data_IF_981083408473
#
_entry.id   IF_981083408473
#
_cell.length_a   1.000
_cell.length_b   1.000
_cell.length_c   1.000
_cell.angle_alpha   90.00
_cell.angle_beta   90.00
_cell.angle_gamma   90.00
#
_symmetry.space_group_name_H-M   'P 1'
#
loop_
_entity.id
_entity.type
_entity.pdbx_description
1 polymer ?
#
# COMPACT_ATOMS: atom_id res chain seq x y z
N UNK A 1 -39.17 -11.15 44.46
CA UNK A 1 -37.84 -11.63 43.58
C UNK A 1 -36.43 -10.74 44.33
N UNK A 2 -35.76 -11.50 45.42
CA UNK A 2 -34.72 -10.83 45.98
C UNK A 2 -33.80 -10.16 46.12
N UNK A 3 -33.36 -9.02 47.03
CA UNK A 3 -32.13 -7.72 46.39
C UNK A 3 -30.96 -8.48 46.05
N UNK A 4 -30.67 -9.59 47.20
CA UNK A 4 -29.99 -10.71 47.28
C UNK A 4 -29.71 -11.66 45.34
N UNK A 5 -30.92 -12.20 45.04
CA UNK A 5 -30.78 -13.19 43.97
C UNK A 5 -30.24 -12.09 42.47
N UNK A 6 -30.27 -10.63 42.34
CA UNK A 6 -30.12 -9.88 41.56
C UNK A 6 -28.47 -9.60 41.51
N UNK A 7 -28.35 -9.53 43.11
CA UNK A 7 -26.64 -8.91 43.59
C UNK A 7 -25.75 -10.42 42.77
N UNK A 8 -26.02 -11.33 43.03
CA UNK A 8 -25.69 -12.73 42.64
C UNK A 8 -25.65 -12.47 40.88
N UNK A 9 -26.86 -12.93 40.75
CA UNK A 9 -26.96 -12.65 38.94
C UNK A 9 -25.91 -11.60 38.43
N UNK A 10 -26.29 -10.46 38.82
CA UNK A 10 -24.79 -9.73 38.48
C UNK A 10 -23.42 -9.52 38.71
N UNK A 11 -23.46 -10.26 40.23
CA UNK A 11 -22.03 -10.88 40.24
C UNK A 11 -21.20 -12.46 38.98
N UNK A 12 -22.60 -12.80 38.89
CA UNK A 12 -22.30 -13.71 37.84
C UNK A 12 -22.15 -13.41 36.57
N UNK A 13 -22.54 -12.65 35.99
CA UNK A 13 -22.67 -11.38 34.57
C UNK A 13 -20.70 -10.82 34.42
N UNK A 14 -20.91 -10.66 35.59
CA UNK A 14 -19.68 -9.41 36.25
C UNK A 14 -18.54 -10.16 35.54
N UNK A 15 -18.36 -11.47 36.64
CA UNK A 15 -17.44 -12.67 36.39
C UNK A 15 -17.17 -13.29 34.84
N UNK A 16 -18.60 -13.50 34.36
CA UNK A 16 -18.07 -14.00 32.56
C UNK A 16 -17.92 -12.67 31.98
N UNK A 17 -17.94 -12.09 31.97
CA UNK A 17 -16.63 -10.59 31.52
C UNK A 17 -15.48 -10.25 31.67
N UNK A 18 -15.24 -10.48 33.14
CA UNK A 18 -13.67 -10.84 33.29
C UNK A 18 -13.03 -11.96 32.88
N UNK A 19 -14.09 -12.96 32.82
CA UNK A 19 -13.31 -14.49 32.28
C UNK A 19 -12.87 -13.94 30.67
N UNK A 20 -13.97 -13.22 29.55
CA UNK A 20 -14.09 -13.14 28.55
C UNK A 20 -12.74 -12.06 27.92
N UNK A 21 -12.94 -11.38 28.87
CA UNK A 21 -11.71 -10.37 28.64
C UNK A 21 -9.89 -10.66 29.03
N UNK A 22 -10.22 -11.34 30.13
CA UNK A 22 -8.52 -12.22 30.20
C UNK A 22 -8.91 -13.05 29.20
N UNK A 23 -9.43 -13.66 28.47
CA UNK A 23 -8.97 -14.83 27.07
C UNK A 23 -8.76 -13.59 26.15
N UNK A 24 -9.14 -12.33 26.20
CA UNK A 24 -8.99 -11.30 24.98
C UNK A 24 -7.38 -11.05 25.20
N UNK A 25 -7.06 -10.75 26.69
CA UNK A 25 -5.83 -9.89 26.68
C UNK A 25 -4.92 -11.42 26.18
N UNK A 26 -5.07 -12.99 26.21
CA UNK A 26 -4.31 -13.85 26.43
C UNK A 26 -4.07 -13.90 25.08
N UNK A 27 -5.23 -13.86 24.01
CA UNK A 27 -5.02 -13.25 22.57
C UNK A 27 -4.48 -12.68 22.00
N UNK A 28 -4.43 -11.49 22.35
CA UNK A 28 -3.57 -10.36 22.03
C UNK A 28 -2.19 -10.22 22.45
N UNK A 29 -1.90 -10.60 24.05
CA UNK A 29 -0.71 -11.25 24.01
C UNK A 29 0.12 -12.21 23.40
N UNK A 30 -0.54 -13.39 22.79
CA UNK A 30 0.02 -14.51 21.62
C UNK A 30 -0.03 -13.94 20.68
N UNK A 31 -0.95 -12.93 19.89
CA UNK A 31 -0.60 -12.20 18.62
C UNK A 31 0.74 -10.94 18.85
N UNK A 32 0.90 -10.47 19.91
CA UNK A 32 1.79 -9.89 20.49
C UNK A 32 3.77 -10.05 20.38
N UNK A 33 3.22 -11.59 21.00
CA UNK A 33 4.85 -12.76 20.76
C UNK A 33 4.85 -12.78 19.48
N UNK A 34 4.13 -13.47 18.78
CA UNK A 34 4.18 -13.38 17.04
C UNK A 34 4.83 -12.69 16.62
N UNK A 35 4.50 -11.33 16.63
CA UNK A 35 4.64 -10.29 16.14
C UNK A 35 6.32 -9.82 16.66
N UNK A 36 6.42 -9.62 17.67
CA UNK A 36 7.71 -9.96 18.17
C UNK A 36 9.10 -11.15 17.55
N UNK A 37 8.47 -12.62 17.67
CA UNK A 37 9.00 -13.55 16.97
C UNK A 37 9.43 -13.00 15.74
N UNK A 38 8.48 -12.53 14.85
CA UNK A 38 8.84 -12.15 13.14
C UNK A 38 9.45 -10.97 13.02
N UNK A 39 9.69 -9.52 14.19
CA UNK A 39 10.77 -8.81 14.07
C UNK A 39 12.23 -9.48 14.75
N UNK A 40 12.29 -10.27 15.43
CA UNK A 40 13.78 -11.08 15.89
C UNK A 40 13.63 -11.51 14.68
N UNK A 41 13.68 -12.50 13.69
CA UNK A 41 13.28 -13.22 12.39
C UNK A 41 14.47 -12.01 11.33
N UNK A 42 13.14 -11.02 11.38
CA UNK A 42 13.87 -10.24 10.65
C UNK A 42 14.99 -9.52 10.92
N UNK A 43 15.06 -8.84 12.01
CA UNK A 43 16.03 -8.45 12.76
C UNK A 43 17.68 -9.72 12.63
N UNK A 44 17.50 -10.70 12.58
CA UNK A 44 18.48 -11.74 12.05
C UNK A 44 18.75 -11.88 10.69
N UNK A 45 17.87 -11.43 9.70
CA UNK A 45 18.03 -11.87 8.41
C UNK A 45 18.69 -10.11 7.94
N UNK A 46 18.39 -9.12 8.33
CA UNK A 46 19.69 -8.24 8.49
C UNK A 46 20.65 -8.21 9.07
N UNK A 47 20.82 -9.14 9.96
CA UNK A 47 22.16 -9.12 10.71
C UNK A 47 22.79 -9.74 9.58
N UNK A 48 22.81 -10.54 9.04
CA UNK A 48 23.11 -11.75 8.01
C UNK A 48 23.88 -10.68 7.08
N UNK A 49 22.48 -9.98 6.45
CA UNK A 49 22.92 -8.83 5.58
C UNK A 49 24.21 -7.99 5.83
N UNK A 50 24.19 -7.50 7.11
CA UNK A 50 25.45 -6.43 8.31
C UNK A 50 26.41 -7.40 7.86
N UNK A 51 26.84 -8.54 8.15
CA UNK A 51 28.15 -9.55 8.00
C UNK A 51 28.17 -9.21 6.96
N UNK A 52 28.06 -9.30 5.21
CA UNK A 52 28.47 -8.50 4.58
C UNK A 52 28.86 -7.44 3.65
N UNK A 53 28.21 -6.02 4.96
CA UNK A 53 28.60 -4.75 4.76
C UNK A 53 29.50 -4.29 5.84
N UNK A 54 30.18 -5.03 5.89
CA UNK A 54 31.84 -4.69 7.02
C UNK A 54 33.12 -4.66 6.03
N UNK A 55 32.24 -4.62 4.65
CA UNK A 55 33.52 -5.05 3.43
C UNK A 55 33.76 -3.33 2.93
N UNK A 56 33.11 -2.41 3.36
CA UNK A 56 32.81 -1.49 2.68
C UNK A 56 32.24 -0.18 3.52
N UNK A 57 33.26 0.79 3.70
CA UNK A 57 32.98 2.40 4.27
C UNK A 57 32.83 3.04 3.22
N UNK A 58 31.64 3.18 3.03
CA UNK A 58 30.86 4.39 2.23
C UNK A 58 29.52 4.80 2.68
N UNK A 59 29.37 6.32 3.53
CA UNK A 59 28.74 7.11 4.13
C UNK A 59 27.48 7.04 2.93
N UNK A 60 26.43 6.83 2.94
CA UNK A 60 25.08 6.65 2.19
C UNK A 60 24.18 7.35 3.20
N UNK A 61 23.77 8.68 3.03
CA UNK A 61 22.99 9.05 3.65
C UNK A 61 21.14 8.25 3.59
N UNK A 62 20.88 7.61 4.05
CA UNK A 62 19.72 6.60 4.32
C UNK A 62 18.22 7.12 3.98
N UNK A 63 17.66 7.08 2.82
CA UNK A 63 16.46 7.52 2.25
C UNK A 63 15.62 6.53 3.58
N UNK A 64 15.85 7.52 4.39
CA UNK A 64 14.42 6.83 5.39
C UNK A 64 13.14 5.68 4.96
N UNK A 65 13.11 4.32 5.20
CA UNK A 65 12.59 3.74 4.09
C UNK A 65 11.19 3.61 5.38
N UNK A 66 10.69 4.55 6.37
CA UNK A 66 9.86 4.25 7.17
C UNK A 66 8.78 4.79 6.36
N UNK A 67 8.77 5.91 5.55
CA UNK A 67 8.15 6.46 4.78
C UNK A 67 7.08 5.11 3.72
N UNK A 68 7.42 4.32 3.15
CA UNK A 68 6.81 3.18 2.11
C UNK A 68 5.67 2.23 2.87
N UNK A 69 6.71 1.99 4.30
CA UNK A 69 6.19 0.93 5.32
C UNK A 69 5.04 1.53 6.23
N UNK A 70 5.21 2.86 6.28
CA UNK A 70 3.85 3.73 7.11
C UNK A 70 2.90 3.90 5.64
N UNK A 71 3.04 4.48 4.95
CA UNK A 71 2.62 4.47 3.56
C UNK A 71 1.73 3.02 3.50
N UNK A 72 2.18 2.10 3.30
CA UNK A 72 1.48 0.45 2.93
C UNK A 72 0.65 0.29 4.44
N UNK A 73 0.90 0.83 5.66
CA UNK A 73 0.18 0.33 6.31
C UNK A 73 -0.98 1.40 7.03
N UNK A 74 -0.93 2.86 6.16
CA UNK A 74 -2.48 3.46 6.36
C UNK A 74 -3.10 3.71 5.39
N UNK A 75 -2.69 2.75 3.81
CA UNK A 75 -3.28 2.42 2.64
C UNK A 75 -4.30 1.10 3.31
N UNK A 76 -3.89 -0.12 4.01
CA UNK A 76 -4.24 -0.86 4.36
C UNK A 76 -5.25 -0.67 5.54
N UNK A 77 -5.43 0.42 6.14
CA UNK A 77 -6.49 0.94 6.91
C UNK A 77 -7.76 1.20 6.40
N UNK A 78 -7.64 2.02 4.79
CA UNK A 78 -8.26 1.81 4.63
C UNK A 78 -9.30 0.62 3.52
N UNK A 79 -9.14 -0.04 3.20
CA UNK A 79 -9.95 -1.76 2.96
C UNK A 79 -9.98 -1.38 0.99
N UNK A 80 -9.04 -0.52 1.01
CA UNK A 80 -9.50 -0.58 -1.06
C UNK A 80 -7.81 -0.84 -1.35
N UNK A 81 -7.78 -1.70 -1.44
CA UNK A 81 -6.50 -2.06 -2.32
C UNK A 81 -6.02 -2.19 -3.74
N UNK A 82 -6.65 -2.19 -4.59
CA UNK A 82 -6.88 -1.03 -5.78
C UNK A 82 -6.94 0.42 -5.36
N UNK A 83 -7.23 1.02 -5.08
CA UNK A 83 -6.76 2.31 -4.82
C UNK A 83 -5.08 2.95 -4.26
N UNK A 84 -4.74 2.29 -3.12
CA UNK A 84 -4.01 1.94 -2.71
C UNK A 84 -2.37 1.49 -4.12
N UNK A 85 -2.85 0.49 -5.00
CA UNK A 85 -1.94 0.23 -6.11
C UNK A 85 -2.17 1.37 -7.09
N UNK A 86 -2.98 1.97 -7.56
CA UNK A 86 -3.35 2.94 -8.79
C UNK A 86 -2.94 4.30 -7.58
N UNK A 87 -2.80 4.52 -6.60
CA UNK A 87 -1.91 5.76 -6.23
C UNK A 87 0.16 5.66 -5.87
N UNK A 88 -0.21 4.34 -5.83
CA UNK A 88 1.48 3.99 -6.25
C UNK A 88 1.80 4.13 -7.72
N UNK A 89 1.26 3.43 -8.30
CA UNK A 89 0.92 3.71 -9.86
C UNK A 89 1.70 4.83 -10.32
N UNK A 90 0.43 6.23 -9.92
CA UNK A 90 0.84 7.42 -10.43
C UNK A 90 2.12 8.01 -9.76
N UNK A 91 3.11 7.77 -8.81
CA UNK A 91 3.93 8.03 -8.16
C UNK A 91 5.20 7.91 -9.18
N UNK A 92 4.78 6.44 -9.11
CA UNK A 92 5.88 5.29 -10.31
C UNK A 92 5.91 6.20 -11.93
N UNK A 93 4.68 6.76 -12.10
CA UNK A 93 4.60 7.32 -13.44
C UNK A 93 4.58 8.86 -13.88
N UNK A 94 4.70 9.17 -12.89
CA UNK A 94 5.51 10.88 -12.22
C UNK A 94 6.69 10.48 -12.27
N UNK A 95 7.34 9.91 -11.80
CA UNK A 95 9.00 9.98 -11.78
C UNK A 95 9.82 9.42 -12.88
N UNK A 96 8.93 8.26 -13.24
CA UNK A 96 9.57 7.67 -14.27
C UNK A 96 9.18 7.66 -15.70
N UNK A 97 8.04 8.76 -15.54
CA UNK A 97 6.97 8.49 -17.12
C UNK A 97 6.37 7.45 -17.21
N UNK A 98 5.99 7.30 -18.64
CA UNK A 98 5.18 6.06 -19.15
C UNK A 98 5.58 4.89 -18.82
N UNK A 99 4.79 3.93 -17.87
CA UNK A 99 5.47 2.44 -17.81
C UNK A 99 3.72 1.91 -17.99
N UNK A 100 4.57 0.65 -18.69
CA UNK A 100 3.64 -0.88 -18.78
C UNK A 100 2.96 -1.28 -17.47
N UNK A 101 1.95 -1.96 -17.27
CA UNK A 101 1.40 -2.91 -15.90
C UNK A 101 2.45 -3.58 -15.39
N UNK A 102 3.43 -4.50 -16.36
CA UNK A 102 4.95 -4.95 -15.86
C UNK A 102 5.89 -4.05 -15.15
N UNK A 103 6.10 -2.92 -15.60
CA UNK A 103 7.21 -1.99 -15.01
C UNK A 103 6.67 -1.32 -13.90
N UNK A 104 5.29 -0.75 -13.96
CA UNK A 104 4.50 -0.35 -12.35
C UNK A 104 5.40 -1.53 -11.50
N UNK A 105 4.27 -2.56 -11.66
CA UNK A 105 4.82 -3.70 -10.92
C UNK A 105 6.09 -4.30 -10.27
N UNK A 106 7.42 -4.06 -11.04
CA UNK A 106 8.84 -4.11 -10.92
C UNK A 106 9.23 -3.12 -10.10
N UNK A 107 8.53 -1.76 -10.42
CA UNK A 107 9.48 -0.74 -9.80
C UNK A 107 8.09 -0.57 -8.17
N UNK A 108 7.13 -1.67 -8.17
CA UNK A 108 6.29 -2.14 -6.89
C UNK A 108 7.09 -2.40 -5.95
N UNK A 109 7.49 -3.99 -6.60
CA UNK A 109 8.55 -4.99 -6.14
C UNK A 109 9.89 -4.44 -5.43
N UNK A 110 10.45 -3.21 -6.53
CA UNK A 110 11.70 -3.17 -5.71
C UNK A 110 11.66 -1.66 -4.86
N UNK A 111 10.35 -1.18 -4.57
CA UNK A 111 9.89 -0.43 -3.41
C UNK A 111 9.31 -1.15 -2.59
N UNK A 112 9.12 -2.47 -2.55
CA UNK A 112 9.39 -3.00 -1.49
C UNK A 112 7.03 -2.98 -1.21
N UNK A 113 6.88 -2.49 -1.98
CA UNK A 113 5.28 -2.49 -1.89
C UNK A 113 4.82 -3.49 -2.98
N UNK A 114 5.46 -4.69 -3.45
CA UNK A 114 4.88 -5.76 -4.26
C UNK A 114 3.86 -6.53 -3.40
N UNK A 115 3.83 -6.39 -2.28
CA UNK A 115 3.21 -7.65 -1.58
C UNK A 115 1.76 -7.21 -1.37
N UNK A 116 1.45 -5.80 -1.69
CA UNK A 116 -0.02 -4.71 -2.13
C UNK A 116 -0.83 -5.80 -2.97
N UNK A 117 0.11 -6.22 -4.32
CA UNK A 117 -0.45 -6.90 -5.61
C UNK A 117 -0.34 -8.96 -5.05
N UNK A 118 -1.18 -9.15 -4.45
CA UNK A 118 -1.59 -10.04 -4.13
C UNK A 118 -0.54 -11.17 -4.24
N UNK A 119 0.33 -11.10 -2.98
CA UNK A 119 1.71 -12.06 -3.12
C UNK A 119 1.55 -13.48 -2.89
N UNK A 120 0.49 -14.00 -2.96
CA UNK A 120 0.34 -15.57 -3.30
C UNK A 120 -0.12 -16.04 -4.46
N UNK A 121 -0.12 -14.88 -5.38
CA UNK A 121 -0.04 -15.30 -7.19
C UNK A 121 1.30 -15.48 -7.93
N UNK A 122 1.27 -15.70 -8.96
CA UNK A 122 2.59 -15.95 -9.83
C UNK A 122 2.34 -14.49 -10.65
N UNK A 123 3.78 -14.05 -10.51
CA UNK A 123 3.92 -13.07 -11.59
C UNK A 123 3.25 -12.75 -12.73
N UNK A 124 2.72 -13.62 -13.76
CA UNK A 124 1.60 -13.00 -14.98
C UNK A 124 0.69 -12.48 -14.17
N UNK A 125 -0.61 -13.51 -13.17
CA UNK A 125 -1.63 -12.82 -12.43
C UNK A 125 -1.50 -11.27 -11.57
N UNK A 126 -0.16 -11.35 -10.95
CA UNK A 126 0.02 -10.10 -10.52
C UNK A 126 0.09 -9.11 -11.38
N UNK A 127 0.47 -8.75 -12.75
CA UNK A 127 1.02 -8.27 -13.89
C UNK A 127 -0.49 -7.68 -14.42
N UNK A 128 -1.82 -8.90 -14.68
CA UNK A 128 -3.20 -9.18 -15.18
C UNK A 128 -3.46 -8.18 -13.97
N UNK A 129 -3.87 -8.02 -12.70
CA UNK A 129 -4.42 -7.14 -11.61
C UNK A 129 -4.06 -6.08 -11.46
N UNK A 130 -2.68 -5.97 -11.72
CA UNK A 130 -2.26 -4.03 -12.35
C UNK A 130 -3.03 -3.46 -13.19
N UNK A 131 -2.45 -4.33 -14.67
CA UNK A 131 -3.66 -3.94 -15.70
C UNK A 131 -4.79 -3.68 -15.48
N UNK A 132 -5.19 -4.40 -14.66
CA UNK A 132 -6.70 -4.38 -14.57
C UNK A 132 -7.54 -3.17 -13.54
N UNK A 133 -6.46 -3.19 -12.75
CA UNK A 133 -6.19 -1.67 -11.85
C UNK A 133 -6.31 -0.27 -12.58
N UNK A 134 -5.23 -0.35 -13.10
CA UNK A 134 -4.99 0.82 -13.58
C UNK A 134 -6.00 0.92 -15.29
N UNK A 135 -6.33 -0.08 -15.73
CA UNK A 135 -7.47 0.12 -16.68
C UNK A 135 -8.65 0.57 -15.98
N UNK A 136 -9.52 0.65 -15.21
CA UNK A 136 -10.36 0.52 -14.43
C UNK A 136 -10.82 1.99 -13.99
N UNK A 137 -9.55 2.31 -13.55
CA UNK A 137 -9.14 4.13 -13.25
C UNK A 137 -9.20 5.29 -13.88
N UNK A 138 -9.39 5.96 -13.91
CA UNK A 138 -10.33 6.99 -15.43
C UNK A 138 -8.97 7.88 -14.83
N UNK A 139 -7.70 7.68 -14.08
CA UNK A 139 -7.04 8.94 -14.27
C UNK A 139 -5.76 8.48 -15.10
N UNK A 140 -5.85 7.02 -15.80
CA UNK A 140 -4.87 6.63 -16.93
C UNK A 140 -5.32 6.19 -17.89
N UNK A 141 -4.67 6.50 -18.79
CA UNK A 141 -4.46 6.15 -20.56
C UNK A 141 -3.86 5.12 -20.51
N UNK A 142 -4.14 4.08 -21.57
CA UNK A 142 -3.30 3.29 -22.01
C UNK A 142 -2.52 3.72 -24.03
N UNK A 143 -1.80 4.43 -23.52
CA UNK A 143 -0.58 4.66 -24.71
C UNK A 143 0.02 3.60 -25.05
N UNK A 144 0.42 3.29 -25.85
CA UNK A 144 1.30 2.12 -26.52
C UNK A 144 2.38 2.95 -27.42
N UNK A 145 2.33 3.87 -27.84
CA UNK A 145 3.35 4.43 -28.20
C UNK A 145 4.32 5.27 -27.51
N UNK A 146 3.53 5.69 -26.15
CA UNK A 146 4.02 6.45 -25.15
C UNK A 146 5.08 4.99 -24.44
N UNK A 147 5.06 3.51 -24.61
CA UNK A 147 5.54 2.70 -23.76
C UNK A 147 3.98 2.63 -22.65
N UNK A 148 2.90 2.54 -22.85
CA UNK A 148 2.23 2.03 -21.30
C UNK A 148 1.38 2.95 -20.84
N UNK A 149 1.05 3.31 -19.54
CA UNK A 149 -0.01 3.54 -19.02
C UNK A 149 0.60 5.15 -18.77
N UNK A 150 -0.29 6.19 -19.00
CA UNK A 150 0.26 7.40 -19.05
C UNK A 150 -0.63 8.14 -17.98
N UNK A 151 -0.73 9.06 -17.32
CA UNK A 151 -1.46 10.11 -16.69
C UNK A 151 -2.08 11.25 -17.70
N UNK A 152 -3.64 10.60 -17.25
CA UNK A 152 -4.42 11.83 -17.78
C UNK A 152 -4.29 13.41 -16.82
N UNK A 153 -3.73 14.07 -17.61
CA UNK A 153 -4.04 15.42 -17.11
C UNK A 153 -5.37 16.00 -16.86
N UNK A 154 -5.91 15.88 -15.59
CA UNK A 154 -7.04 16.14 -15.69
C UNK A 154 -7.19 17.92 -15.87
N UNK A 155 -7.43 18.29 -17.31
CA UNK A 155 -8.04 19.55 -17.47
C UNK A 155 -8.61 19.88 -16.59
N UNK A 156 -8.22 20.97 -15.76
CA UNK A 156 -9.34 21.50 -14.82
C UNK A 156 -10.35 21.68 -15.84
N UNK A 157 -11.45 21.66 -15.30
CA UNK A 157 -13.09 21.83 -16.14
C UNK A 157 -13.04 22.62 -15.37
N UNK A 158 -13.13 23.68 -16.35
CA UNK A 158 -13.67 25.42 -16.09
C UNK A 158 -15.41 24.88 -15.60
N UNK A 159 -16.15 25.30 -14.46
CA UNK A 159 -17.18 25.02 -14.39
C UNK A 159 -18.36 25.32 -14.95
N UNK A 160 -18.09 26.11 -16.01
CA UNK A 160 -19.31 26.05 -17.28
C UNK A 160 -19.07 25.15 -18.94
N UNK A 161 -17.88 24.19 -18.94
CA UNK A 161 -17.72 23.20 -19.67
C UNK A 161 -17.79 23.58 -20.96
N UNK A 162 -16.51 24.43 -21.44
CA UNK A 162 -15.72 25.09 -22.13
C UNK A 162 -14.70 24.28 -22.59
N UNK A 163 -14.52 23.76 -23.32
CA UNK A 163 -13.36 23.10 -23.88
C UNK A 163 -12.26 24.22 -24.48
N UNK A 164 -11.20 25.03 -23.57
CA UNK A 164 -10.25 25.44 -24.23
C UNK A 164 -9.30 24.44 -24.95
N UNK A 165 -9.81 24.88 -26.14
CA UNK A 165 -8.83 24.32 -27.45
C UNK A 165 -7.63 25.45 -27.03
N UNK A 166 -6.70 24.90 -26.97
CA UNK A 166 -5.36 25.59 -27.44
C UNK A 166 -5.04 25.30 -28.28
N UNK A 167 -4.63 26.71 -29.43
CA UNK A 167 -3.89 26.17 -30.77
C UNK A 167 -3.42 25.19 -31.16
N UNK A 168 -4.06 24.29 -32.40
CA UNK A 168 -3.50 22.94 -32.50
C UNK A 168 -2.21 22.78 -33.55
N UNK A 169 -1.54 24.32 -33.72
CA UNK A 169 -0.64 24.45 -34.83
C UNK A 169 -0.17 25.51 -34.17
N UNK A 170 1.43 25.64 -35.22
CA UNK A 170 2.50 26.72 -35.17
C UNK A 170 2.39 27.56 -35.86
N UNK A 171 1.70 27.15 -37.24
CA UNK A 171 1.49 28.20 -38.17
C UNK A 171 0.39 29.36 -37.62
N UNK A 172 -0.72 29.28 -37.19
CA UNK A 172 -1.49 30.07 -36.57
C UNK A 172 -0.74 31.60 -35.75
N UNK A 173 0.60 31.63 -35.33
CA UNK A 173 1.72 32.17 -34.57
C UNK A 173 2.24 33.56 -35.61
N UNK A 174 1.89 33.51 -36.86
CA UNK A 174 2.73 34.21 -37.80
C UNK A 174 1.85 35.40 -38.40
#
# INVERSE_FOLDING_TARGET
MDILEKAEGRRSTLQKQREQLMETIDKIDAELRDLEGFFKVAARLQSTSNALRNARVVTAEWPIPADAATRALVNLAQGNKAHAIAKEAIEIIRRHGPQTARGVLELMDANGLGNLVSPDKDKSARISYVSSVLSKDERFASDREKGGYVLVEQKEKDPQGQILEGPSSVDDLL
#
